data_IF_700448226003
#
_entry.id   IF_700448226003
#
_cell.length_a   1.000
_cell.length_b   1.000
_cell.length_c   1.000
_cell.angle_alpha   90.00
_cell.angle_beta   90.00
_cell.angle_gamma   90.00
#
_symmetry.space_group_name_H-M   'P 1'
#
loop_
_entity.id
_entity.type
_entity.pdbx_description
1 polymer ?
#
# COMPACT_ATOMS: atom_id res chain seq x y z
N UNK A 1 5.87 -12.69 4.08
CA UNK A 1 3.78 -13.13 4.55
C UNK A 1 3.46 -12.76 3.70
N UNK A 2 2.68 -13.34 3.29
CA UNK A 2 1.51 -13.78 1.77
C UNK A 2 0.13 -13.28 2.65
N UNK A 3 -0.04 -12.02 1.79
CA UNK A 3 -1.15 -11.66 2.02
C UNK A 3 -2.48 -12.23 1.27
N UNK A 4 -3.82 -12.05 1.68
CA UNK A 4 -4.71 -12.71 1.10
C UNK A 4 -5.00 -11.54 0.13
N UNK A 5 -6.11 -12.04 -1.00
CA UNK A 5 -6.45 -11.01 -1.86
C UNK A 5 -7.16 -9.90 -1.05
N UNK A 6 -7.62 -9.95 -0.42
CA UNK A 6 -9.04 -9.23 0.32
C UNK A 6 -7.96 -8.17 1.09
N UNK A 7 -6.70 -8.18 1.95
CA UNK A 7 -5.84 -7.76 2.68
C UNK A 7 -5.22 -6.89 1.93
N UNK A 8 -4.61 -7.37 0.67
CA UNK A 8 -3.76 -6.86 -0.28
C UNK A 8 -4.29 -5.64 -1.09
N UNK A 9 -5.80 -6.06 -1.37
CA UNK A 9 -6.70 -5.00 -2.41
C UNK A 9 -7.13 -3.81 -0.56
N UNK A 10 -7.12 -3.98 0.33
CA UNK A 10 -7.67 -3.23 1.45
C UNK A 10 -5.89 -2.36 1.94
N UNK A 11 -5.21 -2.86 1.75
CA UNK A 11 -3.46 -2.11 1.70
C UNK A 11 -3.36 -1.04 0.89
N UNK A 12 -3.87 -1.52 -0.39
CA UNK A 12 -3.31 -0.68 -1.51
C UNK A 12 -4.70 0.59 -1.43
N UNK A 13 -5.95 0.25 -1.32
CA UNK A 13 -7.03 1.33 -0.96
C UNK A 13 -6.48 1.98 -0.16
N UNK A 14 -6.33 1.78 1.19
CA UNK A 14 -5.68 2.77 2.15
C UNK A 14 -4.78 3.78 1.70
N UNK A 15 -3.96 3.33 1.51
CA UNK A 15 -2.64 4.08 1.18
C UNK A 15 -3.10 4.82 -0.31
N UNK A 16 -3.90 4.51 -1.11
CA UNK A 16 -4.03 5.18 -1.88
C UNK A 16 -4.95 6.60 -1.53
N UNK A 17 -5.85 6.14 -0.33
CA UNK A 17 -6.40 7.19 -0.11
C UNK A 17 -5.21 7.89 0.54
N UNK A 18 -4.35 7.64 1.39
CA UNK A 18 -3.60 8.70 2.11
C UNK A 18 -2.80 9.22 1.08
N UNK A 19 -2.45 9.08 -0.17
CA UNK A 19 -1.51 10.04 -0.89
C UNK A 19 -2.73 10.92 -1.86
N UNK A 20 -4.10 10.75 -1.93
CA UNK A 20 -4.86 11.38 -2.42
C UNK A 20 -4.61 12.38 -1.00
N UNK A 21 -4.72 12.52 -0.19
CA UNK A 21 -4.85 13.55 1.27
C UNK A 21 -3.51 14.14 1.51
N UNK A 22 -2.53 13.75 0.39
CA UNK A 22 -1.42 14.44 0.26
C UNK A 22 -0.22 14.17 1.41
N UNK A 23 -0.38 12.67 2.19
CA UNK A 23 0.74 11.88 2.22
C UNK A 23 1.90 12.07 1.49
N UNK A 24 2.81 11.80 2.26
CA UNK A 24 4.36 12.17 1.63
C UNK A 24 4.37 10.24 0.95
N UNK A 25 4.93 9.92 -0.26
CA UNK A 25 5.45 8.73 -0.53
C UNK A 25 7.04 8.38 -0.08
N UNK A 26 6.67 7.09 0.34
CA UNK A 26 8.00 6.02 0.89
C UNK A 26 8.98 5.61 -0.32
N UNK A 27 8.20 5.26 -1.05
CA UNK A 27 8.81 5.07 -2.66
C UNK A 27 9.93 5.77 -2.95
N UNK A 28 11.36 4.97 -3.09
CA UNK A 28 11.78 5.64 -4.01
C UNK A 28 12.02 6.33 -5.59
N UNK A 29 10.60 6.76 -5.81
CA UNK A 29 10.46 7.06 -7.39
C UNK A 29 11.30 8.30 -7.52
N UNK A 30 12.79 8.31 -8.02
CA UNK A 30 12.87 9.69 -8.87
C UNK A 30 11.95 10.16 -9.34
N UNK A 31 11.98 11.60 -8.87
CA UNK A 31 10.89 12.63 -9.13
C UNK A 31 10.03 12.27 -11.07
N UNK A 32 10.98 11.88 -11.61
CA UNK A 32 10.73 11.70 -12.96
C UNK A 32 9.50 10.49 -13.25
N UNK A 33 9.31 9.38 -12.12
CA UNK A 33 8.45 8.66 -12.42
C UNK A 33 7.07 9.27 -11.98
N UNK A 34 7.35 10.02 -10.86
CA UNK A 34 5.38 10.92 -10.27
C UNK A 34 5.26 11.73 -11.64
N UNK A 35 5.89 12.29 -12.47
CA UNK A 35 5.65 13.19 -13.51
C UNK A 35 4.98 12.42 -14.48
N UNK A 36 5.48 11.01 -14.70
CA UNK A 36 4.81 10.13 -15.98
C UNK A 36 3.62 9.29 -15.15
N UNK A 37 3.16 9.24 -13.86
CA UNK A 37 2.38 8.65 -13.73
C UNK A 37 0.66 9.52 -13.20
N UNK A 38 0.98 10.97 -14.16
CA UNK A 38 0.04 11.74 -13.90
C UNK A 38 -0.41 11.97 -12.46
N UNK A 39 0.08 11.50 -11.39
CA UNK A 39 0.18 11.22 -10.25
C UNK A 39 -1.40 10.78 -9.38
N UNK A 40 -1.57 9.63 -10.12
CA UNK A 40 -2.56 8.58 -10.15
C UNK A 40 -2.44 8.00 -8.79
N UNK A 41 -3.21 8.18 -7.16
CA UNK A 41 -2.94 7.82 -6.25
C UNK A 41 -2.71 6.38 -6.07
N UNK A 42 -3.61 5.38 -6.68
CA UNK A 42 -3.52 4.26 -6.94
C UNK A 42 -2.21 3.30 -7.44
N UNK A 43 -2.24 4.06 -8.67
CA UNK A 43 -0.81 3.28 -9.42
C UNK A 43 0.42 3.38 -8.87
N UNK A 44 0.69 4.53 -7.96
CA UNK A 44 1.55 5.03 -6.74
C UNK A 44 1.47 3.83 -5.52
N UNK A 45 -0.01 3.52 -5.27
CA UNK A 45 -0.15 2.53 -4.27
C UNK A 45 0.20 1.15 -4.44
N UNK A 46 0.15 0.62 -5.66
CA UNK A 46 0.65 -0.29 -6.11
C UNK A 46 2.22 -0.62 -6.75
N UNK A 47 2.64 0.47 -6.64
CA UNK A 47 4.43 0.29 -6.62
C UNK A 47 4.87 -0.09 -5.31
N UNK A 48 4.49 1.20 -4.12
CA UNK A 48 4.72 1.14 -3.47
C UNK A 48 4.26 -0.80 -2.28
N UNK A 49 3.42 -1.17 -2.71
CA UNK A 49 2.93 -1.90 -2.65
C UNK A 49 4.05 -3.47 -3.24
N UNK A 50 4.04 -3.45 -4.16
CA UNK A 50 5.57 -4.08 -5.27
C UNK A 50 6.70 -3.68 -4.58
N UNK A 51 6.89 -2.96 -4.16
CA UNK A 51 8.72 -2.30 -3.26
C UNK A 51 8.49 -3.26 -1.66
N UNK A 52 7.24 -3.27 -1.00
CA UNK A 52 7.05 -3.51 0.26
C UNK A 52 6.90 -2.32 1.23
N UNK A 53 7.21 -0.81 0.85
CA UNK A 53 7.30 -0.12 1.09
C UNK A 53 6.16 0.56 1.82
N UNK A 54 5.09 0.16 1.75
CA UNK A 54 3.68 0.80 2.44
C UNK A 54 4.23 0.45 4.13
N UNK A 55 3.74 1.98 4.35
CA UNK A 55 3.53 2.00 6.08
C UNK A 55 2.80 1.44 6.78
N UNK A 56 2.16 0.86 6.29
CA UNK A 56 0.62 -0.26 7.03
C UNK A 56 0.54 -1.06 6.92
N UNK A 57 0.19 -1.98 7.92
CA UNK A 57 0.70 -3.28 8.97
C UNK A 57 -0.70 -3.45 9.25
N UNK A 58 -1.18 -4.84 9.02
CA UNK A 58 -2.32 -5.58 8.71
C UNK A 58 -2.33 -6.18 10.26
N UNK A 59 -3.50 -5.51 11.05
CA UNK A 59 -3.49 -6.60 12.25
C UNK A 59 -4.47 -7.39 12.02
N UNK A 60 -4.24 -9.08 12.01
CA UNK A 60 -5.10 -9.52 12.53
C UNK A 60 -5.68 -9.88 13.50
N UNK A 61 -7.16 -9.49 13.37
CA UNK A 61 -7.77 -10.09 14.99
C UNK A 61 -8.41 -11.70 15.12
N UNK A 62 -7.22 -12.49 16.38
CA UNK A 62 -7.29 -13.00 16.26
C UNK A 62 -8.33 -12.90 17.51
N UNK A 63 -9.72 -13.46 16.92
CA UNK A 63 -10.61 -14.09 17.59
C UNK A 63 -10.03 -16.04 17.41
N UNK A 64 -9.76 -16.52 18.41
CA UNK A 64 -9.26 -17.76 18.46
C UNK A 64 -9.26 -18.71 17.09
N UNK A 65 -8.57 -18.57 16.25
CA UNK A 65 -7.64 -19.83 15.35
C UNK A 65 -6.37 -19.69 15.19
N UNK A 66 -5.60 -19.81 16.84
CA UNK A 66 -4.08 -19.98 16.55
C UNK A 66 -4.53 -21.82 15.69
N UNK A 67 -4.20 -21.58 14.90
CA UNK A 67 -4.24 -23.35 14.03
C UNK A 67 -2.44 -23.74 14.87
N UNK A 68 -2.63 -24.61 15.58
CA UNK A 68 -1.18 -25.55 15.81
C UNK A 68 -0.78 -26.44 14.23
#
# INVERSE_FOLDING_TARGET
MKYTKYEQARIIGARALQLSMGAPFKVKLGKKDLEKLSYNPLEIAKREFKEGLIPIAVKKSSAEKQEK
#
